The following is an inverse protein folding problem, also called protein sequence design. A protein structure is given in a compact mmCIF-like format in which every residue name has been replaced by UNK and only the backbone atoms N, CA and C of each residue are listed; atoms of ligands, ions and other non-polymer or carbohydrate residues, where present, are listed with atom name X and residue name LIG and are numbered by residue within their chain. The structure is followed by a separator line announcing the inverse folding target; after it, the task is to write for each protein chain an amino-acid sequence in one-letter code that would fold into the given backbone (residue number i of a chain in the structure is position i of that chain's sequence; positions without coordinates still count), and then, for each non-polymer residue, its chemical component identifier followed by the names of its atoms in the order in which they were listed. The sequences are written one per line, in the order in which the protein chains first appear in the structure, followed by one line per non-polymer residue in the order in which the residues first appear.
data_IF_680101167138
#
_entry.id   IF_680101167138
#
_cell.length_a   1.000
_cell.length_b   1.000
_cell.length_c   1.000
_cell.angle_alpha   90.00
_cell.angle_beta   90.00
_cell.angle_gamma   90.00
#
_symmetry.space_group_name_H-M   'P 1'
#
loop_
_entity.id
_entity.type
_entity.pdbx_description
1 polymer ?
#
# COMPACT_ATOMS: atom_id res chain seq x y z
N UNK A 1 -17.06 -18.88 30.18
CA UNK A 1 -15.52 -18.14 29.34
C UNK A 1 -15.04 -18.78 28.22
N UNK A 2 -15.60 -18.24 27.35
CA UNK A 2 -14.96 -18.75 25.66
C UNK A 2 -13.82 -18.22 25.66
N UNK A 3 -12.52 -19.50 25.75
CA UNK A 3 -11.36 -19.18 25.48
C UNK A 3 -11.48 -18.70 23.66
N UNK A 4 -11.34 -17.52 23.24
CA UNK A 4 -11.30 -17.51 22.06
C UNK A 4 -9.35 -17.50 21.81
N UNK A 5 -9.20 -18.40 21.19
CA UNK A 5 -7.78 -18.50 20.27
C UNK A 5 -7.82 -17.12 19.37
N UNK A 6 -7.64 -16.05 19.84
CA UNK A 6 -6.93 -14.81 19.20
C UNK A 6 -5.48 -14.90 17.97
N UNK A 7 -6.21 -16.11 16.90
CA UNK A 7 -4.75 -16.19 16.28
C UNK A 7 -5.67 -16.90 15.12
N UNK A 8 -6.18 -15.42 14.52
CA UNK A 8 -6.16 -15.38 12.77
C UNK A 8 -4.92 -15.59 11.87
N UNK A 9 -4.01 -16.09 12.63
CA UNK A 9 -2.51 -16.58 12.06
C UNK A 9 -2.80 -17.43 10.41
N UNK A 10 -2.03 -17.08 9.55
CA UNK A 10 -2.42 -18.28 8.66
C UNK A 10 -1.39 -19.25 9.30
N UNK A 11 -1.97 -20.51 9.17
CA UNK A 11 -0.83 -22.01 9.35
C UNK A 11 -0.59 -22.35 8.24
N UNK A 12 0.86 -22.12 8.15
CA UNK A 12 1.64 -22.92 7.03
C UNK A 12 1.49 -24.48 7.51
N UNK A 13 0.78 -25.36 6.60
CA UNK A 13 0.81 -26.50 6.70
C UNK A 13 2.23 -27.40 6.13
N UNK A 14 2.24 -26.39 4.45
CA UNK A 14 3.64 -27.44 4.13
C UNK A 14 4.00 -26.68 3.38
N UNK A 15 5.20 -26.84 2.40
CA UNK A 15 6.01 -25.69 1.75
C UNK A 15 6.62 -26.92 1.06
N UNK A 16 7.10 -26.62 -0.64
CA UNK A 16 7.62 -27.54 -1.42
C UNK A 16 8.59 -26.41 -2.00
N UNK A 17 9.87 -26.96 -2.79
CA UNK A 17 10.81 -26.60 -3.51
C UNK A 17 10.69 -27.48 -4.79
N UNK A 18 10.72 -27.17 -5.79
CA UNK A 18 10.84 -27.75 -7.22
C UNK A 18 11.73 -26.52 -8.24
N UNK A 19 13.14 -26.96 -8.57
CA UNK A 19 13.82 -25.54 -8.96
C UNK A 19 13.91 -24.50 -8.19
N UNK A 20 13.58 -23.59 -9.37
CA UNK A 20 13.39 -21.83 -9.01
C UNK A 20 11.96 -21.73 -8.38
N UNK A 21 11.11 -22.39 -8.31
CA UNK A 21 9.76 -22.66 -7.82
C UNK A 21 9.65 -23.07 -6.05
N UNK A 22 8.67 -22.23 -5.94
CA UNK A 22 8.23 -22.53 -4.21
C UNK A 22 7.15 -22.69 -4.10
N UNK A 23 6.36 -23.06 -3.26
CA UNK A 23 4.61 -23.54 -2.69
C UNK A 23 4.34 -23.76 -1.84
N UNK A 24 3.65 -22.83 -1.14
CA UNK A 24 3.27 -23.17 0.31
C UNK A 24 1.70 -23.54 0.53
N UNK A 25 1.86 -24.25 1.08
CA UNK A 25 0.13 -24.83 1.49
C UNK A 25 0.09 -24.31 2.75
N UNK A 26 -1.59 -23.59 2.77
CA UNK A 26 -1.37 -23.00 4.25
C UNK A 26 -2.90 -22.93 4.52
N UNK A 27 -3.54 -23.17 5.79
CA UNK A 27 -4.98 -23.04 6.69
C UNK A 27 -5.03 -21.93 6.85
N UNK A 28 -6.21 -21.40 7.13
CA UNK A 28 -6.98 -20.12 8.01
C UNK A 28 -7.26 -20.71 9.46
N UNK A 29 -6.93 -20.47 10.47
CA UNK A 29 -7.59 -20.84 12.26
C UNK A 29 -8.46 -19.56 11.75
N UNK A 30 -9.71 -20.79 12.00
CA UNK A 30 -11.02 -19.74 12.45
C UNK A 30 -11.93 -19.90 11.74
N UNK A 31 -11.75 -19.95 10.35
CA UNK A 31 -13.02 -20.32 9.30
C UNK A 31 -13.60 -21.21 9.77
N UNK A 32 -15.11 -20.91 9.93
CA UNK A 32 -16.06 -21.92 10.55
C UNK A 32 -16.65 -22.55 9.50
N UNK A 33 -16.18 -23.71 8.61
CA UNK A 33 -16.49 -24.69 8.47
C UNK A 33 -17.26 -24.23 6.90
N UNK A 34 -18.18 -24.98 6.33
CA UNK A 34 -18.79 -24.74 4.44
C UNK A 34 -19.80 -23.35 4.28
N UNK A 35 -19.69 -22.70 5.81
CA UNK A 35 -21.15 -22.09 5.99
C UNK A 35 -21.10 -20.70 5.89
N UNK A 36 -19.52 -20.75 5.77
CA UNK A 36 -19.43 -18.75 6.42
C UNK A 36 -18.44 -18.08 5.11
N UNK A 37 -19.41 -16.86 5.00
CA UNK A 37 -19.16 -16.14 3.32
C UNK A 37 -17.73 -15.66 3.12
N UNK A 38 -16.67 -15.97 2.89
CA UNK A 38 -15.46 -15.29 2.80
C UNK A 38 -15.61 -14.51 1.40
N UNK A 39 -15.14 -13.23 1.70
CA UNK A 39 -14.69 -11.92 0.69
C UNK A 39 -13.83 -11.54 1.19
N UNK A 40 -13.29 -10.91 0.12
CA UNK A 40 -12.05 -9.56 0.40
C UNK A 40 -12.33 -8.22 0.83
N UNK A 41 -11.67 -7.41 1.43
CA UNK A 41 -11.82 -6.25 1.76
C UNK A 41 -12.17 -5.33 0.68
N UNK A 42 -11.71 -5.51 -0.76
CA UNK A 42 -11.95 -4.47 -1.74
C UNK A 42 -13.78 -4.75 -2.01
N UNK A 43 -14.33 -6.04 -2.08
CA UNK A 43 -15.81 -6.11 -2.08
C UNK A 43 -16.44 -5.35 -0.85
N UNK A 44 -16.04 -5.71 0.20
CA UNK A 44 -16.34 -4.62 1.27
C UNK A 44 -16.76 -2.97 0.94
N UNK A 45 -15.12 -3.00 0.44
CA UNK A 45 -14.69 -1.02 0.58
C UNK A 45 -16.17 -0.83 -0.91
N UNK A 46 -16.01 -1.69 -1.53
CA UNK A 46 -16.97 -0.86 -2.82
C UNK A 46 -18.03 -1.17 -2.31
N UNK A 47 -18.61 -1.85 -1.08
CA UNK A 47 -20.29 -1.94 -0.87
C UNK A 47 -20.85 -1.56 0.28
N UNK A 48 -19.72 -1.24 1.21
CA UNK A 48 -20.25 -0.38 2.60
C UNK A 48 -19.72 1.27 2.69
N UNK A 49 -19.93 2.21 3.95
CA UNK A 49 -19.75 3.52 3.60
C UNK A 49 -18.46 3.73 4.56
N UNK A 50 -17.89 4.86 4.57
CA UNK A 50 -16.51 5.10 4.95
C UNK A 50 -16.60 5.15 6.26
N UNK A 51 -18.24 5.26 7.59
CA UNK A 51 -18.08 4.48 8.15
C UNK A 51 -17.78 3.39 9.01
N UNK A 52 -17.82 2.47 8.09
CA UNK A 52 -18.02 0.83 8.49
C UNK A 52 -16.55 0.30 7.90
N UNK A 53 -15.69 1.37 7.12
CA UNK A 53 -14.50 0.83 6.68
C UNK A 53 -13.29 1.29 7.52
N UNK A 54 -13.69 2.36 8.16
CA UNK A 54 -12.30 2.82 9.00
C UNK A 54 -11.55 1.83 9.73
N UNK A 55 -12.95 1.31 10.49
CA UNK A 55 -12.63 0.18 12.21
C UNK A 55 -12.66 -1.19 11.25
N UNK A 56 -12.01 -1.37 9.81
CA UNK A 56 -11.82 -2.53 9.51
C UNK A 56 -10.20 -2.29 9.44
N UNK A 57 -9.56 -1.08 9.01
CA UNK A 57 -8.13 -0.65 8.49
C UNK A 57 -7.12 -0.50 9.86
N UNK A 58 -8.36 -0.12 11.43
CA UNK A 58 -7.92 -0.37 12.46
C UNK A 58 -7.96 -2.08 13.01
N UNK A 59 -8.67 -2.77 12.87
CA UNK A 59 -8.45 -3.90 12.78
C UNK A 59 -7.40 -4.52 12.16
N UNK A 60 -7.13 -4.56 10.43
CA UNK A 60 -6.52 -4.49 9.75
C UNK A 60 -4.57 -4.49 10.82
N UNK A 61 -4.69 -3.19 10.65
CA UNK A 61 -3.33 -2.87 11.14
C UNK A 61 -2.80 -3.11 12.78
N UNK A 62 -3.92 -2.94 13.41
CA UNK A 62 -3.69 -2.59 14.84
C UNK A 62 -3.80 -4.55 15.73
N UNK A 63 -4.46 -5.58 14.72
CA UNK A 63 -4.92 -6.81 15.19
C UNK A 63 -4.09 -7.32 14.41
N UNK A 64 -4.27 -7.34 13.11
CA UNK A 64 -3.86 -8.59 12.21
C UNK A 64 -2.33 -8.23 12.00
N UNK A 65 -1.86 -7.02 11.54
CA UNK A 65 -0.65 -6.91 11.35
C UNK A 65 0.02 -6.35 12.30
N UNK A 66 0.29 -6.37 13.45
CA UNK A 66 0.36 -5.81 14.86
C UNK A 66 1.64 -6.39 15.18
N UNK A 67 1.85 -7.75 15.11
CA UNK A 67 2.57 -8.96 15.27
C UNK A 67 4.28 -8.51 14.25
N UNK A 68 3.76 -8.43 13.04
CA UNK A 68 4.68 -8.31 11.90
C UNK A 68 5.23 -6.91 12.15
N UNK A 69 4.81 -6.28 12.60
CA UNK A 69 5.66 -4.50 12.79
C UNK A 69 5.90 -4.61 14.28
N UNK A 70 5.79 -5.40 14.98
CA UNK A 70 5.90 -5.53 16.62
C UNK A 70 7.39 -5.36 16.94
N UNK A 71 8.97 -5.94 16.20
CA UNK A 71 10.23 -5.68 16.55
C UNK A 71 10.87 -5.25 15.70
N UNK A 72 10.67 -3.61 14.88
CA UNK A 72 11.38 -3.28 13.86
C UNK A 72 12.42 -3.25 14.56
N UNK A 73 13.53 -2.88 13.35
CA UNK A 73 15.12 -2.58 13.92
C UNK A 73 15.58 -1.36 12.46
N UNK A 74 16.20 -0.24 13.39
CA UNK A 74 16.82 0.93 12.51
C UNK A 74 17.58 0.43 11.77
N UNK A 75 17.54 0.72 10.45
CA UNK A 75 18.17 0.45 9.26
C UNK A 75 18.25 1.62 7.83
N UNK A 76 19.70 1.41 7.46
CA UNK A 76 20.20 2.12 6.58
C UNK A 76 19.18 1.31 5.43
N UNK A 77 18.45 1.65 5.15
CA UNK A 77 17.61 1.08 3.48
C UNK A 77 17.77 2.09 2.38
N UNK A 78 18.16 0.57 0.99
CA UNK A 78 18.21 1.65 -0.24
C UNK A 78 16.99 1.74 -0.67
N UNK A 79 15.66 2.44 -0.54
CA UNK A 79 14.80 2.25 -1.57
C UNK A 79 14.42 2.44 -2.89
N UNK A 80 15.27 3.13 -3.69
CA UNK A 80 15.41 3.19 -4.94
C UNK A 80 15.94 1.71 -5.34
N UNK A 81 16.30 1.28 -4.79
CA UNK A 81 16.86 -0.40 -5.22
C UNK A 81 15.55 -0.75 -4.94
N UNK A 82 15.07 -0.93 -3.72
CA UNK A 82 13.79 -1.59 -3.53
C UNK A 82 12.47 -1.27 -4.48
N UNK A 83 12.19 -0.62 -4.79
CA UNK A 83 11.43 0.18 -5.84
C UNK A 83 11.59 0.17 -7.10
N UNK A 84 12.81 -0.45 -7.50
CA UNK A 84 13.24 -0.58 -8.95
C UNK A 84 12.63 -1.70 -10.12
N UNK A 85 12.27 -2.57 -8.99
CA UNK A 85 11.46 -3.85 -10.22
C UNK A 85 10.46 -3.86 -10.22
N UNK A 86 10.81 -3.64 -11.92
CA UNK A 86 9.40 -3.13 -12.40
C UNK A 86 9.07 -4.15 -13.76
N UNK A 87 8.23 -5.28 -13.40
CA UNK A 87 8.19 -6.31 -14.40
C UNK A 87 7.34 -5.94 -15.48
N UNK A 88 8.05 -6.32 -16.38
CA UNK A 88 7.38 -6.25 -17.62
C UNK A 88 7.39 -4.66 -17.90
N UNK A 89 8.56 -4.08 -17.88
CA UNK A 89 9.16 -2.48 -17.66
C UNK A 89 9.15 -2.30 -19.48
N UNK A 90 10.31 -3.68 -20.14
CA UNK A 90 9.68 -3.68 -21.66
C UNK A 90 8.80 -3.41 -22.68
N UNK A 91 7.67 -4.15 -21.94
CA UNK A 91 6.58 -4.05 -22.45
C UNK A 91 5.49 -2.68 -22.76
N UNK A 92 5.56 -2.04 -21.35
CA UNK A 92 5.52 -0.59 -20.64
C UNK A 92 6.15 -0.05 -21.60
N UNK A 93 7.60 -0.05 -21.66
CA UNK A 93 8.41 1.15 -22.51
C UNK A 93 8.11 0.82 -24.11
N UNK A 94 7.81 0.01 -24.42
CA UNK A 94 7.60 -0.62 -25.90
C UNK A 94 5.79 0.23 -26.06
N UNK A 95 4.71 -0.07 -25.69
CA UNK A 95 3.57 0.24 -25.28
C UNK A 95 3.33 1.95 -25.70
N UNK A 96 4.12 2.49 -24.29
CA UNK A 96 4.66 4.09 -24.08
C UNK A 96 5.07 4.83 -25.82
N UNK A 97 5.93 4.24 -26.17
CA UNK A 97 6.39 4.65 -27.44
C UNK A 97 6.13 4.56 -28.67
N UNK A 98 4.99 3.50 -28.60
CA UNK A 98 4.33 3.34 -29.93
C UNK A 98 2.48 4.12 -29.55
N UNK A 99 2.29 4.10 -28.60
CA UNK A 99 0.98 5.12 -28.57
C UNK A 99 1.12 5.96 -28.15
N UNK A 100 2.25 7.12 -27.60
CA UNK A 100 2.07 7.85 -26.78
C UNK A 100 3.55 9.15 -27.73
N UNK A 101 4.09 8.37 -28.34
CA UNK A 101 5.73 8.96 -29.12
C UNK A 101 6.65 9.59 -27.97
N UNK A 102 6.55 8.97 -26.65
CA UNK A 102 7.43 9.36 -25.57
C UNK A 102 8.69 8.27 -25.33
N UNK A 103 9.77 8.70 -25.64
CA UNK A 103 10.98 8.09 -25.06
C UNK A 103 11.37 8.10 -24.15
N UNK A 104 12.41 7.44 -23.54
CA UNK A 104 12.81 7.33 -22.22
C UNK A 104 14.14 8.55 -21.71
N UNK A 105 14.55 8.77 -23.38
CA UNK A 105 15.71 9.95 -23.47
C UNK A 105 15.49 11.16 -23.11
N UNK A 106 14.07 11.64 -23.11
CA UNK A 106 13.57 12.74 -22.50
C UNK A 106 13.10 12.65 -20.88
N UNK A 107 13.32 13.84 -20.85
CA UNK A 107 13.57 14.38 -19.08
C UNK A 107 12.02 14.71 -19.02
N UNK A 108 11.55 15.24 -19.58
CA UNK A 108 9.90 15.70 -19.52
C UNK A 108 9.26 15.59 -20.26
N UNK A 109 7.55 15.38 -19.89
CA UNK A 109 6.84 15.15 -20.68
C UNK A 109 5.60 16.26 -20.52
N UNK A 110 4.48 16.72 -21.68
CA UNK A 110 3.63 17.51 -21.93
C UNK A 110 2.75 16.64 -21.08
N UNK A 111 2.24 17.16 -20.12
CA UNK A 111 0.51 16.60 -19.49
C UNK A 111 -0.13 16.88 -20.67
N UNK A 112 -1.48 16.12 -20.47
CA UNK A 112 -2.42 16.45 -21.31
C UNK A 112 -3.53 17.26 -20.64
N UNK A 113 -4.64 18.40 -21.35
CA UNK A 113 -5.58 19.52 -20.57
C UNK A 113 -4.83 20.31 -20.14
N UNK A 114 -3.98 20.84 -20.39
CA UNK A 114 -3.22 22.11 -19.89
C UNK A 114 -2.43 22.14 -18.42
N UNK A 115 -2.56 20.46 -18.15
CA UNK A 115 -1.95 19.90 -16.64
C UNK A 115 -0.31 20.67 -16.65
N UNK A 116 0.61 20.99 -17.88
CA UNK A 116 1.94 21.38 -17.65
C UNK A 116 2.66 20.28 -17.93
N UNK A 117 3.99 20.35 -17.35
CA UNK A 117 4.99 19.76 -17.42
C UNK A 117 5.12 18.59 -16.55
N UNK A 118 5.92 17.09 -16.29
CA UNK A 118 5.76 16.25 -15.65
C UNK A 118 7.13 15.87 -15.82
N UNK A 119 8.14 15.05 -15.02
CA UNK A 119 9.27 13.82 -15.61
C UNK A 119 8.66 13.14 -15.91
N UNK A 120 9.50 12.72 -17.24
CA UNK A 120 8.53 11.57 -17.70
C UNK A 120 9.05 9.89 -16.91
N UNK A 121 8.05 9.30 -16.69
CA UNK A 121 8.09 7.99 -16.13
C UNK A 121 9.52 7.10 -16.83
N UNK A 122 9.20 7.28 -17.88
CA UNK A 122 10.74 6.41 -18.59
C UNK A 122 12.05 6.87 -17.88
N UNK A 123 12.28 8.16 -18.20
CA UNK A 123 13.55 8.53 -18.14
C UNK A 123 13.41 8.65 -16.81
N UNK A 124 12.59 8.31 -15.98
CA UNK A 124 13.22 8.41 -14.19
C UNK A 124 13.31 6.80 -13.80
N UNK A 125 12.48 5.71 -14.17
CA UNK A 125 13.26 4.65 -14.38
C UNK A 125 14.92 4.41 -15.04
N UNK A 126 14.74 4.98 -15.92
CA UNK A 126 16.14 4.54 -16.92
C UNK A 126 17.55 5.03 -16.17
N UNK A 127 17.25 6.54 -15.69
CA UNK A 127 18.05 7.06 -15.20
C UNK A 127 17.99 7.63 -13.79
N UNK A 128 17.00 8.32 -13.50
CA UNK A 128 16.61 8.50 -11.96
C UNK A 128 16.77 7.70 -10.90
N UNK A 129 16.14 6.82 -11.00
CA UNK A 129 16.31 5.25 -10.31
C UNK A 129 17.86 5.01 -10.36
N UNK A 130 18.29 4.84 -11.58
CA UNK A 130 19.28 3.97 -11.65
C UNK A 130 20.87 4.94 -11.04
N UNK A 131 20.56 5.76 -10.73
CA UNK A 131 21.52 7.39 -10.24
C UNK A 131 21.30 6.76 -9.03
N UNK A 132 20.44 6.84 -8.28
CA UNK A 132 19.81 6.92 -6.80
C UNK A 132 19.85 5.52 -6.22
N UNK A 133 20.22 4.23 -7.00
CA UNK A 133 19.79 3.19 -6.26
C UNK A 133 20.73 2.68 -5.19
N UNK A 134 21.65 3.50 -4.85
CA UNK A 134 22.79 3.15 -3.85
C UNK A 134 22.45 4.41 -2.32
N UNK A 135 21.48 4.85 -3.08
CA UNK A 135 21.48 6.34 -1.92
C UNK A 135 20.84 5.58 -0.71
N UNK A 136 20.91 5.62 0.63
CA UNK A 136 20.11 4.91 2.03
C UNK A 136 19.29 6.07 2.27
N UNK A 137 18.31 5.56 3.14
CA UNK A 137 17.77 6.03 3.83
C UNK A 137 17.82 5.47 5.07
N UNK A 138 17.93 5.56 6.31
CA UNK A 138 16.93 5.50 8.03
C UNK A 138 15.96 5.70 8.18
N UNK A 139 15.65 4.08 8.49
CA UNK A 139 14.14 3.84 8.46
C UNK A 139 13.84 2.16 9.44
N UNK A 140 12.52 2.33 9.56
CA UNK A 140 12.55 1.15 10.88
C UNK A 140 12.20 -0.08 9.63
N UNK A 141 13.03 -1.20 9.98
CA UNK A 141 12.40 -2.36 8.80
C UNK A 141 11.81 -3.30 10.13
N UNK A 142 10.75 -4.07 9.79
CA UNK A 142 10.23 -5.52 10.10
C UNK A 142 9.86 -6.35 8.59
N UNK A 143 9.19 -7.06 9.51
CA UNK A 143 8.18 -7.97 8.27
C UNK A 143 6.83 -7.19 7.77
N UNK A 144 6.73 -6.83 6.39
CA UNK A 144 5.63 -6.74 5.70
C UNK A 144 5.15 -7.80 4.45
N UNK A 145 3.64 -7.43 4.40
CA UNK A 145 3.37 -8.30 3.10
C UNK A 145 4.01 -8.15 1.93
N UNK A 146 4.27 -6.70 1.69
CA UNK A 146 5.19 -6.60 0.29
C UNK A 146 4.38 -6.15 -0.89
N UNK A 147 2.78 -6.50 -0.68
CA UNK A 147 1.94 -6.28 -1.89
C UNK A 147 0.75 -5.96 -1.29
N UNK A 148 0.35 -5.20 0.57
CA UNK A 148 -0.81 -5.52 1.09
C UNK A 148 -1.68 -4.76 0.43
N UNK A 149 -2.58 -5.36 -0.56
CA UNK A 149 -3.71 -4.19 -1.51
C UNK A 149 -4.89 -4.95 -0.76
N UNK A 150 -6.48 -4.66 -1.17
CA UNK A 150 -7.51 -5.01 -0.28
C UNK A 150 -8.49 -6.09 -0.99
N UNK A 151 -7.61 -6.93 -2.03
CA UNK A 151 -8.03 -8.30 -2.56
C UNK A 151 -7.31 -8.90 -1.50
N UNK A 152 -5.84 -9.04 -1.22
CA UNK A 152 -4.98 -9.57 -0.15
C UNK A 152 -5.44 -9.80 1.31
N UNK A 153 -6.80 -9.20 1.59
CA UNK A 153 -7.73 -9.31 2.67
C UNK A 153 -8.21 -10.13 2.84
N UNK A 154 -8.67 -11.06 3.38
CA UNK A 154 -9.97 -11.85 3.65
C UNK A 154 -10.63 -11.60 4.64
N UNK A 155 -11.96 -11.55 4.81
CA UNK A 155 -12.77 -11.47 5.71
C UNK A 155 -13.94 -12.22 5.90
N UNK A 156 -14.39 -12.78 6.64
CA UNK A 156 -15.70 -13.07 7.39
C UNK A 156 -16.75 -12.01 7.73
N UNK A 157 -17.67 -13.39 8.11
CA UNK A 157 -19.00 -12.20 8.49
C UNK A 157 -19.07 -11.76 10.22
N UNK A 158 -17.89 -12.16 10.83
CA UNK A 158 -17.98 -11.72 11.93
C UNK A 158 -16.06 -10.59 12.15
N UNK A 159 -16.09 -10.50 10.89
CA UNK A 159 -14.83 -9.10 10.57
C UNK A 159 -13.51 -10.02 10.75
N UNK A 160 -13.33 -11.43 10.91
CA UNK A 160 -11.84 -11.48 11.12
C UNK A 160 -11.12 -11.67 9.78
N UNK A 161 -9.88 -10.76 10.01
CA UNK A 161 -9.51 -10.96 8.73
C UNK A 161 -8.14 -12.22 8.80
N UNK A 162 -7.80 -12.54 7.89
CA UNK A 162 -6.37 -13.35 7.29
C UNK A 162 -5.97 -12.86 5.58
N UNK A 163 -4.18 -13.15 5.84
CA UNK A 163 -3.70 -12.14 4.70
C UNK A 163 -3.20 -13.58 3.26
N UNK A 164 -3.40 -13.06 2.16
CA UNK A 164 -3.02 -14.21 1.34
C UNK A 164 -2.03 -13.38 0.17
N UNK A 165 -1.84 -13.80 -0.69
CA UNK A 165 -0.55 -14.18 -1.43
C UNK A 165 0.68 -13.44 -1.17
N UNK A 166 1.43 -14.44 -0.24
CA UNK A 166 2.36 -14.21 0.84
C UNK A 166 3.70 -13.92 -0.62
N UNK A 167 4.12 -13.62 -1.97
CA UNK A 167 4.79 -13.63 -3.01
C UNK A 167 5.88 -12.54 -3.00
N UNK A 168 5.24 -11.63 -2.39
CA UNK A 168 6.29 -9.94 -1.81
C UNK A 168 6.69 -10.63 -0.53
N UNK A 169 6.21 -10.87 0.44
CA UNK A 169 6.60 -10.69 1.59
C UNK A 169 8.30 -10.90 1.90
N UNK A 170 8.48 -9.96 2.68
CA UNK A 170 9.70 -9.99 2.83
C UNK A 170 10.45 -9.12 4.42
N UNK A 171 11.19 -8.32 4.75
CA UNK A 171 11.54 -7.50 5.56
C UNK A 171 11.94 -6.39 4.71
N UNK A 172 11.60 -5.46 5.23
CA UNK A 172 11.65 -3.74 4.42
C UNK A 172 10.82 -3.22 5.48
N UNK A 173 10.87 -1.63 4.92
CA UNK A 173 10.39 -0.46 5.80
C UNK A 173 8.95 -0.58 6.57
N UNK A 174 8.68 -0.89 7.18
CA UNK A 174 7.31 -0.70 8.17
C UNK A 174 6.08 0.13 7.47
N UNK A 175 6.32 0.93 6.82
CA UNK A 175 5.68 2.01 6.06
C UNK A 175 5.04 1.45 4.57
N UNK A 176 5.84 0.12 4.50
CA UNK A 176 5.71 -0.36 2.62
C UNK A 176 4.52 -0.66 2.46
N UNK A 177 3.84 -1.54 3.41
CA UNK A 177 2.19 -1.70 3.37
C UNK A 177 1.18 -1.25 3.44
N UNK A 178 1.51 -0.04 3.64
CA UNK A 178 0.67 1.57 4.27
C UNK A 178 1.05 1.96 2.55
N UNK A 179 2.06 2.39 2.35
CA UNK A 179 2.09 2.84 0.95
C UNK A 179 1.71 2.15 0.15
N UNK A 180 1.75 1.15 -0.11
CA UNK A 180 1.26 0.35 -1.13
C UNK A 180 -0.24 0.52 -1.03
N UNK A 181 -1.08 0.16 -0.06
CA UNK A 181 -2.56 0.78 0.09
C UNK A 181 -2.93 1.49 -0.26
N UNK A 182 -2.31 3.09 0.34
CA UNK A 182 -2.13 4.27 0.32
C UNK A 182 -2.10 4.75 -1.54
N UNK A 183 -1.51 3.96 -2.13
CA UNK A 183 -1.13 3.70 -3.90
C UNK A 183 -3.20 3.30 -4.24
N UNK A 184 -3.00 2.04 -3.92
CA UNK A 184 -4.51 1.40 -4.61
C UNK A 184 -5.59 2.29 -4.03
N UNK A 185 -6.15 3.18 -2.61
CA UNK A 185 -6.64 3.81 -2.69
C UNK A 185 -6.45 4.97 -3.39
N UNK A 186 -5.97 5.78 -3.73
CA UNK A 186 -6.02 6.99 -4.63
C UNK A 186 -5.79 6.51 -6.19
N UNK A 187 -5.43 5.40 -6.81
CA UNK A 187 -5.52 5.25 -7.89
C UNK A 187 -7.08 3.64 -8.82
N UNK A 188 -7.44 3.27 -8.18
CA UNK A 188 -7.76 1.91 -8.45
C UNK A 188 -9.20 2.21 -7.59
N UNK A 189 -9.71 3.18 -6.85
CA UNK A 189 -11.22 3.07 -6.01
C UNK A 189 -11.89 3.89 -6.64
N UNK A 190 -11.49 4.56 -7.58
CA UNK A 190 -12.62 5.17 -8.51
C UNK A 190 -12.27 5.71 -9.63
N UNK A 191 -13.44 5.62 -10.61
CA UNK A 191 -12.90 5.57 -12.16
C UNK A 191 -12.57 7.26 -12.71
N UNK A 192 -11.62 7.52 -13.60
CA UNK A 192 -11.23 8.89 -13.95
C UNK A 192 -11.65 8.42 -15.57
N UNK A 193 -13.11 9.08 -15.71
CA UNK A 193 -13.68 8.89 -17.18
C UNK A 193 -13.73 10.14 -17.36
N UNK A 194 -13.81 11.43 -16.78
CA UNK A 194 -13.62 12.57 -17.47
C UNK A 194 -12.20 13.65 -17.00
N UNK A 195 -12.15 14.25 -17.44
CA UNK A 195 -11.00 15.34 -17.64
C UNK A 195 -11.35 16.43 -16.02
N UNK A 196 -12.47 16.65 -15.90
CA UNK A 196 -12.97 16.98 -14.87
C UNK A 196 -12.18 16.48 -13.58
N UNK A 197 -12.71 15.13 -13.67
CA UNK A 197 -12.35 14.05 -12.29
C UNK A 197 -10.73 13.63 -12.56
N UNK A 198 -10.16 14.20 -13.70
CA UNK A 198 -8.55 13.41 -13.87
C UNK A 198 -7.98 15.14 -13.17
N UNK A 199 -8.80 16.13 -13.32
CA UNK A 199 -7.78 17.37 -12.71
C UNK A 199 -8.31 17.47 -11.25
N UNK A 200 -9.35 16.86 -10.90
CA UNK A 200 -10.06 16.91 -9.13
C UNK A 200 -8.66 15.53 -8.54
N UNK A 201 -9.02 14.65 -9.30
CA UNK A 201 -7.41 14.06 -8.49
C UNK A 201 -6.03 14.00 -8.62
N UNK A 202 -5.99 14.97 -9.55
CA UNK A 202 -4.67 15.33 -9.35
C UNK A 202 -4.62 16.75 -8.00
N UNK A 203 -5.42 17.47 -7.96
CA UNK A 203 -5.48 18.85 -7.30
C UNK A 203 -5.48 18.04 -5.91
N UNK A 204 -5.99 16.41 -5.48
CA UNK A 204 -6.12 15.54 -3.87
C UNK A 204 -4.49 15.06 -4.12
N UNK A 205 -3.55 14.63 -5.25
CA UNK A 205 -2.24 14.05 -5.24
C UNK A 205 -1.24 15.37 -4.59
N UNK A 206 -1.96 16.39 -5.48
CA UNK A 206 -1.03 17.69 -5.06
C UNK A 206 -0.94 18.06 -3.24
N UNK A 207 -2.05 17.83 -2.93
CA UNK A 207 -2.19 17.85 -1.23
C UNK A 207 -1.39 17.26 -0.60
N UNK A 208 -1.88 15.59 -1.29
CA UNK A 208 -0.75 14.58 -0.33
C UNK A 208 0.86 14.40 -0.30
N UNK A 209 0.95 15.24 -1.87
CA UNK A 209 2.50 15.07 -2.03
C UNK A 209 2.97 16.52 -1.49
N UNK A 210 2.18 17.80 -0.67
CA UNK A 210 3.08 19.02 -0.26
C UNK A 210 3.27 18.97 1.32
N UNK A 211 3.10 17.39 1.81
CA UNK A 211 3.81 17.32 3.07
C UNK A 211 4.86 16.97 3.11
N UNK A 212 5.95 17.00 4.26
CA UNK A 212 7.30 16.82 4.00
C UNK A 212 7.47 16.25 5.07
N UNK A 213 6.69 15.85 6.25
CA UNK A 213 6.51 14.87 7.51
C UNK A 213 5.26 13.87 7.27
N UNK A 214 5.77 12.49 8.13
CA UNK A 214 5.12 11.70 7.99
C UNK A 214 3.57 11.90 9.28
N UNK A 215 3.84 13.32 9.91
CA UNK A 215 3.16 13.25 11.44
C UNK A 215 2.16 15.09 10.30
N UNK A 216 2.45 15.35 9.45
CA UNK A 216 1.37 16.27 8.22
C UNK A 216 0.55 15.30 8.18
N UNK A 217 -0.58 15.37 8.22
CA UNK A 217 -1.92 14.52 8.23
C UNK A 217 -2.57 15.66 7.30
N UNK A 218 -2.66 15.74 5.74
CA UNK A 218 -3.46 16.45 5.18
C UNK A 218 -4.85 16.66 5.37
N UNK A 219 -5.44 18.14 5.22
CA UNK A 219 -7.03 18.50 5.27
C UNK A 219 -7.71 17.93 4.44
N UNK A 220 -8.93 17.51 4.56
CA UNK A 220 -9.80 17.19 3.45
C UNK A 220 -10.36 18.49 2.91
N UNK A 221 -10.27 18.72 1.53
CA UNK A 221 -10.45 20.25 0.89
C UNK A 221 -11.93 20.24 0.82
N UNK A 222 -12.08 21.63 0.98
CA UNK A 222 -13.69 22.08 1.46
C UNK A 222 -13.94 22.09 -0.13
N UNK A 223 -13.67 21.76 -1.29
CA UNK A 223 -13.98 21.60 -2.43
C UNK A 223 -14.28 20.05 -2.67
N UNK A 224 -13.93 19.49 -1.90
CA UNK A 224 -14.34 17.63 -2.25
C UNK A 224 -15.65 17.27 -2.02
N UNK A 225 -16.29 16.86 -2.63
CA UNK A 225 -18.12 16.64 -2.78
C UNK A 225 -18.42 15.51 -3.36
N UNK A 226 -17.50 14.93 -4.45
CA UNK A 226 -17.91 13.09 -4.85
C UNK A 226 -17.52 12.21 -2.77
N UNK A 227 -18.56 11.44 -3.10
CA UNK A 227 -18.50 10.63 -2.06
C UNK A 227 -17.56 9.66 -2.31
N UNK A 228 -17.62 8.70 -3.46
CA UNK A 228 -16.03 7.97 -3.79
C UNK A 228 -15.24 8.36 -3.16
N UNK A 229 -14.67 9.57 -4.22
CA UNK A 229 -13.51 9.94 -3.65
C UNK A 229 -13.22 10.77 -2.13
N UNK A 230 -14.29 11.45 -1.64
CA UNK A 230 -13.79 11.37 -0.48
C UNK A 230 -13.77 10.43 0.48
N UNK A 231 -14.47 9.11 0.60
CA UNK A 231 -13.88 7.98 0.82
C UNK A 231 -12.68 7.31 0.77
N UNK A 232 -12.58 7.92 -0.31
CA UNK A 232 -10.91 7.19 -0.37
C UNK A 232 -9.57 8.22 -0.05
N UNK A 233 -10.47 8.97 0.39
CA UNK A 233 -8.99 10.33 0.85
C UNK A 233 -9.02 10.07 2.48
N UNK A 234 -10.57 9.75 3.16
CA UNK A 234 -10.43 9.56 4.37
C UNK A 234 -9.86 8.25 4.85
N UNK A 235 -9.84 7.36 3.92
CA UNK A 235 -9.24 6.09 4.14
C UNK A 235 -7.52 6.64 4.14
N UNK A 236 -7.07 7.42 2.92
CA UNK A 236 -5.59 7.68 2.97
C UNK A 236 -4.93 8.15 4.17
N UNK A 237 -6.18 8.88 5.03
CA UNK A 237 -5.77 10.09 6.04
C UNK A 237 -5.77 8.99 7.30
N UNK A 238 -6.52 8.02 7.01
CA UNK A 238 -6.86 7.05 8.15
C UNK A 238 -5.02 5.82 8.20
N UNK A 239 -4.91 5.64 6.78
CA UNK A 239 -3.45 5.27 6.51
C UNK A 239 -2.04 6.10 7.20
N UNK A 240 -2.13 7.68 6.82
CA UNK A 240 -0.99 8.39 7.16
C UNK A 240 -1.21 8.38 8.69
N UNK A 241 -2.36 8.37 9.66
CA UNK A 241 -2.03 8.27 11.03
C UNK A 241 -1.76 6.90 11.48
N UNK A 242 -1.75 5.74 10.90
CA UNK A 242 -0.96 4.54 10.97
C UNK A 242 0.41 4.77 11.13
N UNK A 243 0.50 5.65 9.56
CA UNK A 243 2.31 5.47 9.34
C UNK A 243 3.14 6.52 10.49
N UNK A 244 2.43 7.63 11.19
CA UNK A 244 3.02 8.15 11.72
C UNK A 244 2.90 7.53 13.32
N UNK A 245 1.58 7.10 13.71
CA UNK A 245 1.79 6.56 15.32
C UNK A 245 2.63 4.80 15.12
N UNK A 246 3.28 4.50 14.04
CA UNK A 246 4.20 3.25 13.62
C UNK A 246 5.26 3.68 14.10
N UNK A 247 5.90 5.34 13.32
CA UNK A 247 6.97 5.81 13.61
C UNK A 247 6.91 6.56 15.29
N UNK A 248 5.92 7.03 16.22
CA UNK A 248 6.41 7.68 17.36
C UNK A 248 6.31 6.87 18.68
N UNK A 249 5.18 5.22 18.48
CA UNK A 249 5.51 3.81 18.94
C UNK A 249 7.14 3.67 18.97
N UNK A 250 8.04 3.83 18.16
CA UNK A 250 9.13 3.38 17.76
C UNK A 250 9.84 4.37 18.70
N UNK A 251 10.17 5.69 18.74
CA UNK A 251 10.81 6.59 19.19
C UNK A 251 10.31 6.93 20.66
N UNK A 252 9.17 6.34 21.08
CA UNK A 252 8.88 6.10 22.79
C UNK A 252 9.63 4.66 23.55
N UNK A 253 10.24 3.97 22.47
CA UNK A 253 10.56 2.73 22.79
C UNK A 253 12.18 2.82 23.09
N UNK A 254 12.97 3.40 22.30
CA UNK A 254 14.07 4.00 22.60
C UNK A 254 14.79 5.22 23.54
N UNK A 255 13.53 6.20 23.82
CA UNK A 255 13.92 6.58 24.84
C UNK A 255 13.48 6.60 25.92
N UNK A 256 13.65 4.94 26.57
CA UNK A 256 13.25 3.68 27.70
C UNK A 256 14.60 3.09 27.54
N UNK A 257 15.46 3.27 26.66
CA UNK A 257 16.60 2.26 26.48
C UNK A 257 18.12 3.19 27.26
N UNK A 258 17.94 4.19 27.68
CA UNK A 258 19.30 5.08 27.55
C UNK A 258 19.10 5.21 29.65
#
# INVERSE_FOLDING_TARGET
MKRYIQNNATQIIQHCKLGDFCGILYNFVGIKGTDSEIGCLEDYYFSHTVEEILPLFDQLFRVALRTWYGQPKLKEIRLYEEYSSFDRYDNIKEYVQSHFDVSADEETIELPFGLGTSTNPLYFIENIIQKRKSETVSVYEASVHGDLNMKNVLMDEDNNMWLIDFSETCHSHIVRDIAKLEAVLKFETFEINSDGKLCKAIELEKIFLAVNTLSEIPQIPSTLRDPKVLKAFLCVQKLREYANENFDLLLFKESHKK
#
